data_IF_302710689657
#
_entry.id   IF_302710689657
#
_cell.length_a   1.000
_cell.length_b   1.000
_cell.length_c   1.000
_cell.angle_alpha   90.00
_cell.angle_beta   90.00
_cell.angle_gamma   90.00
#
_symmetry.space_group_name_H-M   'P 1'
#
loop_
_entity.id
_entity.type
_entity.pdbx_description
1 polymer ?
#
# COMPACT_ATOMS: atom_id res chain seq x y z
N UNK A 1 -10.35 -19.09 -25.38
CA UNK A 1 -9.02 -18.44 -24.78
C UNK A 1 -8.74 -19.60 -23.72
N UNK A 2 -7.55 -20.22 -23.90
CA UNK A 2 -6.80 -20.78 -22.78
C UNK A 2 -7.18 -19.91 -21.11
N UNK A 3 -7.77 -21.01 -20.45
CA UNK A 3 -7.71 -20.49 -19.20
C UNK A 3 -6.73 -19.39 -18.39
N UNK A 4 -6.43 -18.70 -17.52
CA UNK A 4 -5.45 -18.02 -17.33
C UNK A 4 -5.27 -18.75 -15.96
N UNK A 5 -3.91 -19.64 -15.62
CA UNK A 5 -3.81 -19.95 -14.82
C UNK A 5 -2.50 -19.13 -13.65
N UNK A 6 -2.37 -19.25 -12.64
CA UNK A 6 -1.23 -18.96 -11.70
C UNK A 6 0.03 -19.48 -12.35
N UNK A 7 0.41 -20.02 -12.80
CA UNK A 7 1.61 -20.69 -13.43
C UNK A 7 1.56 -20.05 -15.05
N UNK A 8 0.50 -19.65 -16.01
CA UNK A 8 0.29 -19.52 -17.11
C UNK A 8 0.55 -17.75 -16.87
N UNK A 9 -0.26 -17.29 -15.99
CA UNK A 9 0.28 -15.38 -15.26
C UNK A 9 1.67 -15.25 -15.21
N UNK A 10 2.19 -16.24 -14.44
CA UNK A 10 3.78 -15.94 -14.24
C UNK A 10 4.54 -16.26 -15.51
N UNK A 11 4.33 -17.05 -15.94
CA UNK A 11 5.16 -17.01 -17.52
C UNK A 11 4.70 -16.17 -18.22
N UNK A 12 4.02 -15.37 -18.35
CA UNK A 12 3.67 -14.03 -19.32
C UNK A 12 4.17 -12.76 -18.23
N UNK A 13 3.87 -12.75 -16.81
CA UNK A 13 4.30 -11.61 -16.10
C UNK A 13 6.09 -11.98 -15.95
N UNK A 14 6.43 -12.90 -16.18
CA UNK A 14 8.43 -12.91 -16.11
C UNK A 14 8.75 -12.22 -16.90
N UNK A 15 8.18 -11.95 -18.76
CA UNK A 15 8.57 -11.13 -19.67
C UNK A 15 8.08 -9.94 -19.79
N UNK A 16 7.70 -9.46 -18.88
CA UNK A 16 7.01 -7.83 -18.94
C UNK A 16 7.33 -7.03 -17.57
N UNK A 17 6.92 -8.05 -16.61
CA UNK A 17 7.68 -7.43 -15.25
C UNK A 17 8.67 -8.01 -14.25
N UNK A 18 9.58 -7.38 -13.51
CA UNK A 18 10.84 -7.87 -12.70
C UNK A 18 10.23 -8.80 -11.97
N UNK A 19 10.56 -9.90 -12.20
CA UNK A 19 10.10 -11.11 -10.76
C UNK A 19 8.70 -11.71 -11.37
N UNK A 20 8.20 -11.42 -12.36
CA UNK A 20 6.93 -11.94 -12.66
C UNK A 20 5.78 -10.86 -12.00
N UNK A 21 6.14 -10.19 -10.90
CA UNK A 21 5.06 -9.33 -10.37
C UNK A 21 5.92 -7.76 -10.21
N UNK A 22 4.78 -7.30 -9.71
CA UNK A 22 5.28 -5.73 -9.39
C UNK A 22 5.71 -5.21 -7.80
N UNK A 23 5.87 -6.70 -7.23
CA UNK A 23 6.69 -6.04 -5.70
C UNK A 23 7.37 -7.16 -5.10
N UNK A 24 8.54 -6.95 -4.60
CA UNK A 24 9.41 -8.68 -4.90
C UNK A 24 8.89 -8.99 -2.99
N UNK A 25 8.37 -8.26 -2.44
CA UNK A 25 7.17 -9.04 -1.74
C UNK A 25 6.10 -9.81 -1.72
N UNK A 26 5.88 -10.12 -3.02
CA UNK A 26 4.94 -10.75 -3.56
C UNK A 26 5.77 -11.60 -4.47
N UNK A 27 6.93 -11.92 -4.95
CA UNK A 27 7.91 -12.42 -5.73
C UNK A 27 7.91 -13.81 -5.32
N UNK A 28 8.59 -15.12 -6.30
CA UNK A 28 9.16 -15.57 -5.96
C UNK A 28 10.31 -16.27 -5.00
N UNK A 29 11.31 -14.94 -4.57
CA UNK A 29 12.26 -14.76 -3.88
C UNK A 29 11.54 -14.61 -1.95
N UNK A 30 10.22 -14.14 -2.06
CA UNK A 30 9.48 -14.25 -0.53
C UNK A 30 8.86 -15.23 -0.31
N UNK A 31 7.92 -15.87 -1.08
CA UNK A 31 7.45 -17.23 -0.71
C UNK A 31 7.95 -18.53 -1.32
N UNK A 32 9.46 -18.55 -2.04
CA UNK A 32 9.49 -19.79 -2.52
C UNK A 32 9.05 -20.64 -3.20
N UNK A 33 7.76 -19.54 -3.99
CA UNK A 33 7.01 -20.77 -4.45
C UNK A 33 6.74 -19.72 -5.87
N UNK A 34 5.92 -20.12 -6.82
CA UNK A 34 5.27 -19.36 -7.88
C UNK A 34 3.79 -18.64 -7.29
N UNK A 35 4.40 -17.43 -8.22
CA UNK A 35 3.03 -16.66 -7.11
C UNK A 35 1.59 -16.62 -7.47
N UNK A 36 0.89 -16.34 -6.57
CA UNK A 36 -0.60 -16.83 -6.48
C UNK A 36 -1.20 -15.47 -7.39
N UNK A 37 -2.15 -15.55 -8.06
CA UNK A 37 -3.02 -14.30 -8.64
C UNK A 37 -4.15 -14.41 -8.61
N UNK A 38 -4.60 -13.34 -7.28
CA UNK A 38 -6.06 -13.14 -7.19
C UNK A 38 -6.98 -13.05 -8.15
N UNK A 39 -8.48 -13.03 -8.18
CA UNK A 39 -8.83 -12.94 -9.28
C UNK A 39 -9.84 -11.83 -8.80
N UNK A 40 -10.64 -12.04 -7.42
CA UNK A 40 -11.06 -11.38 -6.72
C UNK A 40 -11.44 -11.06 -5.33
N UNK A 41 -11.69 -10.23 -4.10
CA UNK A 41 -11.96 -10.68 -3.00
C UNK A 41 -13.22 -10.32 -2.62
N UNK A 42 -13.59 -11.12 -1.13
CA UNK A 42 -14.89 -10.66 -0.78
C UNK A 42 -15.10 -10.63 1.07
N UNK A 43 -15.49 -9.59 1.33
CA UNK A 43 -15.29 -9.54 3.11
C UNK A 43 -13.36 -10.15 3.53
N UNK A 44 -13.72 -11.37 3.83
CA UNK A 44 -12.42 -11.77 4.30
C UNK A 44 -12.13 -12.43 3.92
N UNK A 45 -11.81 -13.25 2.55
CA UNK A 45 -11.84 -14.09 1.47
C UNK A 45 -11.10 -13.45 0.54
N UNK A 46 -9.98 -13.99 0.32
CA UNK A 46 -9.36 -14.07 -1.52
C UNK A 46 -9.74 -15.12 -2.17
N UNK A 47 -9.91 -14.95 -3.64
CA UNK A 47 -9.65 -16.15 -4.42
C UNK A 47 -9.00 -16.12 -5.61
N UNK A 48 -8.29 -16.86 -6.11
CA UNK A 48 -7.41 -16.60 -6.90
C UNK A 48 -7.75 -17.42 -8.38
N UNK A 49 -7.13 -16.95 -9.24
CA UNK A 49 -7.31 -17.24 -10.55
C UNK A 49 -7.52 -18.84 -11.06
N UNK A 50 -6.92 -19.74 -10.13
CA UNK A 50 -6.69 -21.65 -10.06
C UNK A 50 -8.35 -21.70 -9.12
N UNK A 51 -9.11 -20.87 -8.75
CA UNK A 51 -10.83 -21.20 -8.42
C UNK A 51 -10.09 -21.26 -6.86
N UNK A 52 -9.35 -21.20 -6.13
CA UNK A 52 -9.09 -21.72 -4.50
C UNK A 52 -9.13 -20.35 -3.65
N UNK A 53 -9.79 -20.76 -2.92
CA UNK A 53 -10.34 -19.90 -1.89
C UNK A 53 -9.47 -19.84 -0.18
N UNK A 54 -8.70 -18.05 0.01
CA UNK A 54 -7.86 -18.30 1.19
C UNK A 54 -8.65 -17.21 1.83
N UNK A 55 -8.35 -17.20 3.27
CA UNK A 55 -8.78 -16.47 4.42
C UNK A 55 -7.56 -15.42 4.56
N UNK A 56 -7.98 -13.84 4.01
CA UNK A 56 -6.70 -13.10 3.88
C UNK A 56 -6.62 -12.35 5.58
N UNK A 57 -5.75 -12.97 5.94
CA UNK A 57 -5.38 -12.40 7.49
C UNK A 57 -4.20 -11.24 7.02
N UNK A 58 -3.86 -10.98 5.82
CA UNK A 58 -2.87 -10.04 5.39
C UNK A 58 -3.36 -8.72 5.39
N UNK A 59 -4.88 -8.40 4.64
CA UNK A 59 -6.07 -7.34 4.79
C UNK A 59 -5.00 -6.23 3.97
N UNK A 60 -4.17 -6.31 2.65
CA UNK A 60 -3.35 -5.37 2.63
C UNK A 60 -2.72 -4.75 2.72
N UNK A 61 -1.65 -5.17 4.29
CA UNK A 61 -0.96 -4.96 5.13
C UNK A 61 -1.46 -4.00 6.14
N UNK A 62 -3.46 -3.80 6.35
CA UNK A 62 -4.16 -3.25 7.20
C UNK A 62 -4.43 -1.96 6.76
N UNK A 63 -4.37 -2.05 5.43
CA UNK A 63 -5.27 -0.68 4.47
C UNK A 63 -6.85 -1.55 4.31
N UNK A 64 -7.36 -2.37 4.44
CA UNK A 64 -8.00 -3.13 4.07
C UNK A 64 -9.30 -3.32 5.98
N UNK A 65 -9.39 -2.36 6.57
CA UNK A 65 -10.05 -3.07 7.95
C UNK A 65 -11.43 -3.51 7.85
N UNK A 66 -12.04 -2.50 6.51
CA UNK A 66 -13.73 -3.45 6.18
C UNK A 66 -14.01 -4.91 5.87
N UNK A 67 -12.57 -4.74 5.36
CA UNK A 67 -12.61 -6.47 4.15
C UNK A 67 -12.88 -6.06 2.46
N UNK A 68 -12.56 -6.93 1.53
CA UNK A 68 -12.69 -6.79 0.28
C UNK A 68 -14.06 -6.59 -0.05
N UNK A 69 -14.10 -5.42 -0.97
CA UNK A 69 -15.30 -5.44 -1.62
C UNK A 69 -16.62 -5.11 -0.82
N UNK A 70 -16.60 -4.24 0.06
CA UNK A 70 -17.25 -3.54 1.37
C UNK A 70 -18.37 -2.68 0.54
N UNK A 71 -19.50 -3.34 0.90
CA UNK A 71 -20.88 -2.54 -0.24
C UNK A 71 -21.01 -1.03 -0.17
N UNK A 72 -20.93 -0.48 0.79
CA UNK A 72 -20.54 1.05 0.54
C UNK A 72 -19.34 1.52 0.95
N UNK A 73 -18.53 1.31 0.45
CA UNK A 73 -17.05 1.86 -0.16
C UNK A 73 -16.98 1.25 -1.66
N UNK A 74 -17.64 0.41 -1.75
CA UNK A 74 -18.25 0.25 -3.85
C UNK A 74 -19.14 1.15 -4.07
N UNK A 75 -20.31 1.28 -3.28
CA UNK A 75 -21.35 2.29 -4.22
C UNK A 75 -20.77 3.64 -3.68
N UNK A 76 -20.25 4.03 -3.07
CA UNK A 76 -19.66 5.31 -2.39
C UNK A 76 -18.62 5.89 -3.41
N UNK A 77 -17.55 5.01 -4.20
CA UNK A 77 -16.62 5.02 -4.90
C UNK A 77 -16.90 5.46 -6.52
N UNK A 78 -18.14 4.40 -6.52
CA UNK A 78 -18.55 4.41 -7.96
C UNK A 78 -19.31 5.01 -8.60
N UNK A 79 -19.51 6.31 -7.44
CA UNK A 79 -21.23 7.29 -7.28
C UNK A 79 -19.77 8.33 -7.37
N UNK A 80 -18.52 8.68 -6.52
CA UNK A 80 -17.70 10.03 -6.55
C UNK A 80 -16.44 9.22 -8.21
N UNK A 81 -16.60 8.13 -8.66
CA UNK A 81 -15.63 8.42 -9.55
C UNK A 81 -16.12 8.48 -11.17
N UNK A 82 -17.65 8.44 -10.96
CA UNK A 82 -18.50 8.66 -12.03
C UNK A 82 -18.78 10.32 -12.01
N UNK A 83 -17.97 11.02 -11.37
CA UNK A 83 -17.82 12.43 -10.77
C UNK A 83 -16.82 13.43 -11.45
N UNK A 84 -15.39 12.27 -11.40
CA UNK A 84 -14.48 12.46 -11.94
C UNK A 84 -13.61 12.52 -10.63
N UNK A 85 -12.05 11.75 -11.39
CA UNK A 85 -11.09 11.42 -10.17
C UNK A 85 -10.05 12.54 -9.72
N UNK A 86 -9.88 13.64 -11.01
CA UNK A 86 -8.58 14.04 -10.19
C UNK A 86 -9.09 15.35 -11.23
N UNK A 87 -8.99 16.58 -10.27
CA UNK A 87 -9.16 17.78 -10.76
C UNK A 87 -8.52 19.03 -10.65
N UNK A 88 -7.27 18.20 -10.36
CA UNK A 88 -5.96 19.36 -9.79
C UNK A 88 -6.20 20.77 -8.97
N UNK A 89 -7.14 20.48 -8.03
CA UNK A 89 -7.78 21.42 -7.80
C UNK A 89 -8.55 21.33 -5.99
N UNK A 90 -8.79 22.30 -5.06
CA UNK A 90 -9.55 21.65 -4.19
C UNK A 90 -10.92 20.85 -4.08
N UNK A 91 -10.43 19.64 -3.09
CA UNK A 91 -12.28 19.16 -3.07
C UNK A 91 -12.68 19.68 -1.61
N UNK A 92 -14.02 19.41 -1.86
CA UNK A 92 -15.20 19.43 -0.87
C UNK A 92 -14.92 18.46 0.38
N UNK A 93 -14.61 16.93 0.01
CA UNK A 93 -14.49 16.14 0.79
C UNK A 93 -13.10 16.42 1.45
N UNK A 94 -12.25 17.00 0.89
CA UNK A 94 -10.59 17.14 1.77
C UNK A 94 -10.91 17.46 2.95
N UNK A 95 -12.01 18.86 3.06
CA UNK A 95 -12.19 19.75 4.22
C UNK A 95 -12.99 18.59 5.16
N UNK A 96 -14.09 18.28 4.64
CA UNK A 96 -14.88 17.18 5.35
C UNK A 96 -13.88 15.93 6.22
N UNK A 97 -13.14 15.17 5.81
CA UNK A 97 -12.43 14.30 6.10
C UNK A 97 -11.19 15.23 7.16
N UNK A 98 -10.93 15.88 6.68
CA UNK A 98 -9.96 16.30 7.61
C UNK A 98 -10.46 16.91 8.37
N UNK A 99 -11.82 17.83 9.31
CA UNK A 99 -12.58 17.66 10.10
C UNK A 99 -12.91 16.59 10.89
N UNK A 100 -13.12 15.46 10.26
CA UNK A 100 -13.70 14.00 10.99
C UNK A 100 -12.53 13.86 11.74
N UNK A 101 -11.15 14.09 10.77
CA UNK A 101 -10.04 13.43 11.41
C UNK A 101 -9.63 13.99 12.50
N UNK A 102 -9.44 15.63 12.49
CA UNK A 102 -9.38 16.67 13.41
C UNK A 102 -10.14 16.12 15.05
N UNK A 103 -11.45 16.15 15.00
CA UNK A 103 -12.70 15.55 15.76
C UNK A 103 -12.46 14.25 16.22
N UNK A 104 -11.59 13.45 16.16
CA UNK A 104 -11.04 12.26 16.07
C UNK A 104 -9.92 11.96 16.90
N UNK A 105 -9.04 12.82 16.77
CA UNK A 105 -7.45 12.73 17.43
C UNK A 105 -7.37 14.39 18.37
N UNK A 106 -7.50 14.72 18.99
CA UNK A 106 -7.34 15.85 20.62
C UNK A 106 -6.05 16.64 20.17
N UNK A 107 -5.34 15.77 19.66
CA UNK A 107 -3.57 16.33 19.38
C UNK A 107 -3.23 16.67 18.02
N UNK A 108 -4.61 16.33 17.35
CA UNK A 108 -4.02 16.94 15.84
C UNK A 108 -5.09 18.36 15.74
N UNK A 109 -4.15 19.30 15.00
CA UNK A 109 -4.95 20.51 14.94
C UNK A 109 -5.01 20.87 13.40
N UNK A 110 -3.90 20.29 12.46
CA UNK A 110 -4.22 20.27 10.89
C UNK A 110 -3.70 18.77 10.14
N UNK A 111 -4.40 18.56 9.01
CA UNK A 111 -4.15 17.72 8.45
C UNK A 111 -3.29 17.80 6.99
N UNK A 112 -2.51 16.91 6.32
CA UNK A 112 -2.05 16.68 4.83
C UNK A 112 -2.11 16.01 4.37
N UNK A 113 -3.29 15.67 3.35
CA UNK A 113 -3.38 13.48 2.86
C UNK A 113 -1.98 13.91 2.22
N UNK A 114 -1.47 12.47 2.02
CA UNK A 114 -0.62 12.15 0.83
C UNK A 114 -1.24 11.01 0.03
N UNK A 115 -0.70 10.38 -0.88
CA UNK A 115 -1.25 8.76 -2.06
C UNK A 115 -0.69 7.99 -0.94
N UNK A 116 0.71 7.49 -0.33
CA UNK A 116 1.38 6.64 -0.16
C UNK A 116 1.27 6.92 1.35
N UNK A 117 2.44 5.59 1.97
CA UNK A 117 2.31 5.82 3.81
C UNK A 117 3.62 6.23 2.61
N UNK A 118 4.83 5.91 1.91
CA UNK A 118 6.37 6.14 1.62
C UNK A 118 6.21 8.23 1.33
N UNK A 119 5.48 8.72 1.04
CA UNK A 119 5.25 10.00 0.37
C UNK A 119 4.68 10.79 2.05
N UNK A 120 4.12 9.69 2.68
CA UNK A 120 3.35 10.37 4.38
C UNK A 120 4.65 10.96 5.32
N UNK A 121 5.00 9.65 5.20
CA UNK A 121 6.93 9.71 5.68
C UNK A 121 7.99 10.78 5.74
N UNK A 122 7.68 10.83 4.29
CA UNK A 122 8.63 11.22 3.52
C UNK A 122 8.57 13.40 4.29
N UNK A 123 7.38 13.26 4.53
CA UNK A 123 6.76 14.57 4.65
C UNK A 123 6.73 14.55 6.23
N UNK A 124 6.23 13.91 6.54
CA UNK A 124 6.69 13.94 8.00
C UNK A 124 8.57 14.33 8.79
N UNK A 125 9.50 13.28 8.31
CA UNK A 125 10.38 13.76 8.36
C UNK A 125 11.39 14.92 7.61
N UNK A 126 10.94 15.61 6.68
CA UNK A 126 10.94 16.63 6.38
C UNK A 126 10.41 17.39 7.48
N UNK A 127 9.58 17.75 7.40
CA UNK A 127 8.95 18.31 8.59
C UNK A 127 9.34 18.16 9.81
N UNK A 128 10.14 17.25 10.34
CA UNK A 128 10.66 17.27 11.23
C UNK A 128 12.18 17.57 11.58
N UNK A 129 12.54 17.58 10.44
CA UNK A 129 13.98 18.68 10.55
C UNK A 129 13.65 19.82 10.07
N UNK A 130 12.92 20.06 9.36
CA UNK A 130 12.58 21.61 9.04
C UNK A 130 12.30 22.26 10.90
N UNK A 131 11.87 21.88 11.27
CA UNK A 131 11.43 22.46 12.49
C UNK A 131 12.06 21.88 13.70
N UNK A 132 12.57 20.95 13.52
CA UNK A 132 14.05 21.01 14.94
C UNK A 132 15.81 21.23 14.25
N UNK A 133 15.89 22.07 13.06
CA UNK A 133 16.91 22.01 12.46
C UNK A 133 18.05 20.54 12.52
N UNK A 134 17.41 19.71 13.19
CA UNK A 134 18.33 18.10 13.21
C UNK A 134 18.18 17.56 12.40
N UNK A 135 19.26 16.94 11.71
CA UNK A 135 19.43 16.01 10.57
C UNK A 135 19.33 14.22 10.68
N UNK A 136 19.59 14.20 12.00
CA UNK A 136 19.22 13.09 12.46
C UNK A 136 18.10 12.31 13.07
N UNK A 137 18.01 10.56 12.28
CA UNK A 137 16.35 10.42 12.52
C UNK A 137 17.08 8.91 13.46
N UNK A 138 16.54 8.40 14.63
CA UNK A 138 16.32 6.88 15.14
C UNK A 138 15.07 5.74 14.09
N UNK A 139 15.09 4.83 14.08
CA UNK A 139 14.60 4.01 13.30
C UNK A 139 14.77 2.77 13.70
N UNK A 140 13.60 2.08 14.30
CA UNK A 140 13.59 0.48 14.72
C UNK A 140 14.10 0.02 13.29
N UNK A 141 14.84 -1.24 13.74
CA UNK A 141 14.99 -2.18 12.57
C UNK A 141 13.95 -3.43 12.40
N UNK A 142 14.09 -3.48 11.14
CA UNK A 142 13.02 -4.72 11.02
C UNK A 142 11.58 -3.48 10.70
N UNK A 143 11.22 -2.41 11.44
CA UNK A 143 10.33 -1.68 10.39
C UNK A 143 10.19 -0.93 9.48
N UNK A 144 9.25 -1.10 8.38
CA UNK A 144 9.16 -0.80 6.73
C UNK A 144 8.84 0.82 7.07
N UNK A 145 9.00 1.70 6.72
CA UNK A 145 8.54 3.50 6.79
C UNK A 145 8.33 3.66 5.64
N UNK A 146 8.47 2.95 4.28
CA UNK A 146 8.55 3.11 2.81
C UNK A 146 9.56 3.14 2.20
N UNK A 147 9.42 3.53 1.32
CA UNK A 147 10.67 3.18 -0.24
C UNK A 147 11.22 4.44 -0.63
N UNK A 148 11.91 4.85 0.13
CA UNK A 148 13.16 6.20 0.12
C UNK A 148 14.37 5.73 1.07
N UNK A 149 15.09 6.16 0.42
CA UNK A 149 16.69 6.04 1.21
C UNK A 149 17.05 6.21 2.35
N UNK A 150 16.20 7.10 3.13
CA UNK A 150 16.67 7.36 4.41
C UNK A 150 15.98 6.56 5.33
N UNK A 151 14.91 5.89 5.10
CA UNK A 151 14.30 5.27 5.91
C UNK A 151 14.05 3.60 5.62
N UNK A 152 14.93 3.06 4.20
CA UNK A 152 14.77 1.81 3.41
C UNK A 152 15.96 0.81 3.98
N UNK A 153 16.57 1.22 5.30
CA UNK A 153 17.96 0.49 5.52
C UNK A 153 17.43 -0.32 7.09
N UNK A 154 17.73 -1.54 6.32
CA UNK A 154 17.19 -2.56 7.64
C UNK A 154 15.47 -2.71 7.84
N UNK A 155 14.92 -2.18 6.47
CA UNK A 155 13.39 -2.09 6.73
C UNK A 155 12.50 -3.64 7.14
N UNK A 156 13.54 -4.66 6.53
CA UNK A 156 13.15 -6.23 6.63
C UNK A 156 14.16 -6.96 6.43
N UNK A 157 14.03 -8.51 6.80
CA UNK A 157 14.95 -9.42 7.26
C UNK A 157 15.08 -9.74 5.75
N UNK A 158 14.02 -9.56 4.83
CA UNK A 158 14.56 -10.15 3.09
C UNK A 158 15.11 -9.31 2.51
N UNK A 159 15.37 -8.03 2.91
CA UNK A 159 16.61 -6.92 2.44
C UNK A 159 17.64 -6.38 3.02
N UNK A 160 18.33 -7.59 2.43
CA UNK A 160 19.81 -6.96 3.01
C UNK A 160 20.36 -6.20 1.39
N UNK A 161 20.26 -4.66 1.64
CA UNK A 161 20.29 -4.02 0.71
C UNK A 161 21.60 -3.41 1.11
N UNK A 162 23.14 -3.83 0.84
CA UNK A 162 24.17 -3.08 1.61
C UNK A 162 23.98 -1.93 1.38
N UNK A 163 24.12 -1.20 2.14
CA UNK A 163 24.37 0.22 2.47
C UNK A 163 25.27 1.31 1.84
N UNK A 164 25.27 1.94 1.14
CA UNK A 164 26.14 2.37 0.50
C UNK A 164 26.46 3.48 1.74
N UNK A 165 28.14 3.49 2.39
CA UNK A 165 29.01 3.80 3.28
C UNK A 165 28.95 5.47 2.74
#
# INVERSE_FOLDING_TARGET
>A
MPKNTSQSLFERGSKVLVEGVSSASRGPAAFGTTPRYMSHGEGSRLYDVDGREYIDWMMAFGALPLGHAHPKIVETVTKEIARGSHFATALEVEVEVAEILVNLLPHVEKIRFANTGTEAAMAAIRLARGHTGRRKIIKFEGHYHGWWDAVLINSCLLYTSPSPR
#
